data_IF_124372974509
#
_entry.id   IF_124372974509
#
_cell.length_a   1.000
_cell.length_b   1.000
_cell.length_c   1.000
_cell.angle_alpha   90.00
_cell.angle_beta   90.00
_cell.angle_gamma   90.00
#
_symmetry.space_group_name_H-M   'P 1'
#
loop_
_entity.id
_entity.type
_entity.pdbx_description
1 polymer ?
#
# COMPACT_ATOMS: atom_id res chain seq x y z
N UNK A 1 -10.47 12.51 18.45
CA UNK A 1 -10.05 12.62 17.22
C UNK A 1 -8.84 11.10 17.12
N UNK A 2 -8.35 11.10 17.51
CA UNK A 2 -6.89 9.83 18.04
C UNK A 2 -8.09 8.25 18.00
N UNK A 3 -8.68 8.43 18.88
CA UNK A 3 -10.03 7.66 19.19
C UNK A 3 -10.66 6.70 17.85
N UNK A 4 -10.82 7.98 16.96
CA UNK A 4 -11.49 7.53 15.37
C UNK A 4 -10.92 6.65 14.75
N UNK A 5 -9.36 7.13 14.61
CA UNK A 5 -8.38 6.44 13.85
C UNK A 5 -8.16 5.18 14.58
N UNK A 6 -8.02 5.29 15.79
CA UNK A 6 -7.84 3.72 16.33
C UNK A 6 -8.71 3.12 16.31
N UNK A 7 -9.86 3.43 16.21
CA UNK A 7 -10.78 2.76 15.96
C UNK A 7 -11.35 2.26 14.55
N UNK A 8 -10.50 2.97 13.42
CA UNK A 8 -10.60 2.63 11.92
C UNK A 8 -10.02 0.96 12.04
N UNK A 9 -8.89 1.40 12.62
CA UNK A 9 -7.22 0.73 12.30
C UNK A 9 -7.88 -0.79 13.02
N UNK A 10 -8.36 -0.28 14.08
CA UNK A 10 -8.91 -1.95 15.12
C UNK A 10 -10.26 -2.56 14.14
N UNK A 11 -11.19 -1.63 13.26
CA UNK A 11 -12.30 -1.91 12.94
C UNK A 11 -12.13 -2.61 11.23
N UNK A 12 -10.58 -2.29 10.57
CA UNK A 12 -10.31 -3.20 9.89
C UNK A 12 -9.07 -4.28 9.58
N UNK A 13 -8.12 -4.02 11.09
CA UNK A 13 -7.41 -4.89 11.24
C UNK A 13 -7.91 -6.18 11.94
N UNK A 14 -8.64 -5.64 12.70
CA UNK A 14 -9.23 -6.93 13.22
C UNK A 14 -10.28 -8.01 12.47
N UNK A 15 -11.24 -7.30 11.81
CA UNK A 15 -11.62 -8.45 10.43
C UNK A 15 -10.41 -8.91 9.64
N UNK A 16 -9.81 -8.29 9.16
CA UNK A 16 -8.28 -8.63 8.26
C UNK A 16 -7.78 -9.80 9.51
N UNK A 17 -7.06 -9.73 10.10
CA UNK A 17 -6.60 -10.56 11.35
C UNK A 17 -7.54 -11.95 11.37
N UNK A 18 -8.76 -11.85 12.02
CA UNK A 18 -10.11 -12.80 12.28
C UNK A 18 -10.11 -13.35 10.82
N UNK A 19 -10.22 -12.87 9.67
CA UNK A 19 -10.17 -14.02 8.63
C UNK A 19 -9.18 -14.39 8.33
N UNK A 20 -8.17 -14.00 8.58
CA UNK A 20 -6.75 -14.89 8.06
C UNK A 20 -6.56 -16.07 9.56
N UNK A 21 -6.75 -15.82 10.43
CA UNK A 21 -7.02 -16.92 11.65
C UNK A 21 -8.04 -17.75 11.33
N UNK A 22 -9.02 -17.70 10.60
CA UNK A 22 -10.04 -18.10 10.54
C UNK A 22 -9.77 -19.00 8.91
N UNK A 23 -9.34 -18.58 8.22
CA UNK A 23 -8.71 -18.99 6.85
C UNK A 23 -8.01 -20.37 7.22
N UNK A 24 -6.84 -20.07 8.34
CA UNK A 24 -5.70 -21.22 8.75
C UNK A 24 -6.16 -22.26 9.45
N UNK A 25 -7.53 -21.58 10.40
CA UNK A 25 -8.29 -22.59 11.42
C UNK A 25 -8.95 -23.88 10.81
N UNK A 26 -9.51 -23.40 9.27
CA UNK A 26 -10.19 -24.05 8.49
C UNK A 26 -9.39 -24.90 7.30
N UNK A 27 -8.14 -24.26 7.21
CA UNK A 27 -7.29 -24.88 6.23
C UNK A 27 -6.76 -26.25 7.74
N UNK A 28 -6.41 -25.94 9.24
CA UNK A 28 -6.20 -26.75 9.83
C UNK A 28 -6.63 -28.08 10.00
N UNK A 29 -8.38 -27.81 10.10
CA UNK A 29 -9.50 -28.57 10.72
C UNK A 29 -9.70 -29.84 8.97
N UNK A 30 -9.25 -28.49 7.92
CA UNK A 30 -9.30 -29.45 7.11
C UNK A 30 -8.07 -30.55 6.75
N UNK A 31 -7.53 -30.53 7.23
CA UNK A 31 -6.39 -31.58 7.40
C UNK A 31 -5.90 -32.46 8.38
N UNK A 32 -7.31 -32.52 9.17
CA UNK A 32 -7.62 -33.73 9.55
C UNK A 32 -7.44 -35.00 9.01
N UNK A 33 -7.46 -34.99 7.92
CA UNK A 33 -7.41 -36.23 7.16
C UNK A 33 -5.42 -36.86 6.63
N UNK A 34 -5.40 -37.76 7.37
CA UNK A 34 -4.09 -38.16 6.82
C UNK A 34 -3.12 -37.37 6.25
N UNK A 35 -1.92 -37.48 6.65
CA UNK A 35 -0.25 -36.44 6.31
C UNK A 35 -0.69 -36.65 5.16
N UNK A 36 -1.30 -36.56 4.02
CA UNK A 36 -0.62 -36.34 2.56
C UNK A 36 0.68 -35.65 2.50
N UNK A 37 1.90 -36.08 1.31
CA UNK A 37 2.85 -35.82 1.36
C UNK A 37 2.69 -34.20 0.98
N UNK A 38 3.56 -33.43 2.13
CA UNK A 38 3.51 -31.99 1.40
C UNK A 38 3.66 -31.69 0.24
N UNK A 39 3.23 -31.20 -1.26
CA UNK A 39 3.76 -31.24 -2.45
C UNK A 39 4.84 -30.21 -2.01
N UNK A 40 5.47 -30.37 -2.69
CA UNK A 40 7.61 -29.20 -2.80
C UNK A 40 6.99 -28.13 -3.31
N UNK A 41 7.31 -27.19 -2.24
CA UNK A 41 6.92 -25.38 -2.78
C UNK A 41 7.53 -25.19 -4.06
N UNK A 42 6.35 -25.41 -4.87
CA UNK A 42 7.24 -24.63 -6.48
C UNK A 42 7.62 -23.36 -6.27
N UNK A 43 9.13 -23.75 -6.23
CA UNK A 43 10.12 -22.43 -6.78
C UNK A 43 8.69 -21.14 -7.61
N UNK A 44 8.63 -19.62 -6.65
CA UNK A 44 8.09 -18.96 -7.12
C UNK A 44 8.78 -18.79 -8.32
N UNK A 45 7.52 -18.79 -9.55
CA UNK A 45 8.39 -18.29 -10.91
C UNK A 45 8.32 -17.05 -11.18
N UNK A 46 9.62 -16.91 -11.92
CA UNK A 46 9.78 -15.09 -12.02
C UNK A 46 8.14 -14.07 -12.31
N UNK A 47 7.46 -14.48 -12.90
CA UNK A 47 6.78 -14.06 -12.55
C UNK A 47 5.77 -13.85 -11.54
N UNK A 48 5.70 -14.76 -10.75
CA UNK A 48 5.14 -14.54 -9.72
C UNK A 48 6.02 -13.73 -8.54
N UNK A 49 7.41 -13.62 -8.68
CA UNK A 49 8.15 -12.84 -8.02
C UNK A 49 7.96 -11.18 -8.59
N UNK A 50 7.85 -11.10 -9.60
CA UNK A 50 7.56 -9.88 -9.81
C UNK A 50 6.30 -9.36 -9.58
N UNK A 51 4.94 -10.18 -9.88
CA UNK A 51 4.16 -9.93 -9.12
C UNK A 51 3.74 -9.75 -7.41
N UNK A 52 4.96 -10.11 -7.06
CA UNK A 52 4.80 -10.21 -5.57
C UNK A 52 5.47 -8.39 -5.01
N UNK A 53 6.51 -8.02 -5.84
CA UNK A 53 7.22 -6.94 -5.84
C UNK A 53 6.66 -5.60 -5.93
N UNK A 54 5.46 -5.59 -7.46
CA UNK A 54 4.48 -5.30 -7.32
C UNK A 54 3.42 -4.98 -6.33
N UNK A 55 2.97 -6.14 -5.81
CA UNK A 55 2.28 -6.05 -4.60
C UNK A 55 2.24 -5.42 -3.74
N UNK A 56 3.41 -5.43 -3.16
CA UNK A 56 4.16 -4.95 -2.32
C UNK A 56 4.54 -3.70 -2.40
N UNK A 57 4.64 -3.22 -3.86
CA UNK A 57 4.98 -1.79 -3.74
C UNK A 57 3.73 -0.69 -4.13
N UNK A 58 2.41 -1.63 -3.95
CA UNK A 58 1.51 -0.79 -4.10
C UNK A 58 0.80 -0.94 -2.80
N UNK A 59 1.04 -1.92 -1.74
CA UNK A 59 0.96 -1.97 -0.33
C UNK A 59 1.27 -0.55 0.33
N UNK A 60 3.05 -0.58 0.19
CA UNK A 60 3.90 0.60 0.59
C UNK A 60 3.72 1.46 0.02
N UNK A 61 3.24 1.87 -1.33
CA UNK A 61 2.71 3.42 -1.54
C UNK A 61 1.63 3.59 -1.02
N UNK A 62 0.73 3.04 -0.76
CA UNK A 62 -1.30 3.09 -0.38
C UNK A 62 -0.32 3.77 1.31
N UNK A 63 0.47 2.90 2.01
CA UNK A 63 0.71 3.06 3.33
C UNK A 63 1.47 4.81 3.46
N UNK A 64 2.17 5.14 2.58
CA UNK A 64 2.98 6.36 2.39
C UNK A 64 2.06 7.74 2.11
N UNK A 65 1.04 6.87 1.23
CA UNK A 65 -0.50 8.23 0.80
C UNK A 65 -1.31 8.29 1.86
N UNK A 66 -1.71 7.57 2.50
CA UNK A 66 -2.17 7.61 3.74
C UNK A 66 -1.32 7.95 4.97
N UNK A 67 0.37 7.92 5.15
CA UNK A 67 0.73 8.70 5.88
C UNK A 67 0.78 10.19 5.68
N UNK A 68 1.03 10.59 4.21
CA UNK A 68 0.98 12.17 3.76
C UNK A 68 -0.15 12.77 3.47
N UNK A 69 -1.41 12.29 3.78
CA UNK A 69 -2.88 12.32 3.75
C UNK A 69 -2.75 12.53 5.66
N UNK A 70 -2.21 12.10 6.43
CA UNK A 70 -2.37 11.93 7.98
C UNK A 70 -1.75 13.90 8.32
N UNK A 71 -1.45 14.87 7.68
CA UNK A 71 -0.52 15.95 7.59
C UNK A 71 -1.77 16.55 7.17
N UNK A 72 -2.94 16.22 6.58
CA UNK A 72 -4.20 17.34 6.34
C UNK A 72 -5.21 16.62 7.15
N UNK A 73 -5.43 16.71 8.31
CA UNK A 73 -6.20 16.11 8.77
C UNK A 73 -8.06 17.07 8.87
N UNK A 74 -7.79 17.76 8.06
CA UNK A 74 -9.12 18.79 8.22
C UNK A 74 -9.79 19.05 6.87
N UNK A 75 -11.30 19.34 6.72
CA UNK A 75 -11.74 19.58 5.97
C UNK A 75 -11.61 20.65 5.18
N UNK A 76 -11.07 21.77 5.97
CA UNK A 76 -10.94 23.22 5.29
C UNK A 76 -8.85 23.20 5.24
N UNK A 77 -8.68 23.70 4.25
CA UNK A 77 -7.36 23.48 4.38
C UNK A 77 -6.59 24.44 4.62
N UNK A 78 -6.77 25.93 5.26
CA UNK A 78 -6.95 26.87 5.97
C UNK A 78 -6.76 26.57 7.53
N UNK A 79 -7.68 25.47 7.92
CA UNK A 79 -7.40 25.05 9.82
C UNK A 79 -6.54 24.12 9.30
N UNK A 80 -5.56 23.88 8.82
CA UNK A 80 -4.34 22.27 8.54
C UNK A 80 -3.16 23.48 8.85
N UNK A 81 -3.11 24.66 8.40
CA UNK A 81 -2.33 25.63 8.25
C UNK A 81 -2.14 25.88 9.64
N UNK A 82 -3.50 26.21 10.53
CA UNK A 82 -3.52 26.70 11.62
C UNK A 82 -2.99 25.92 12.81
N UNK A 83 -3.47 24.81 12.93
CA UNK A 83 -3.06 24.03 13.50
C UNK A 83 -1.95 23.36 13.57
N UNK A 84 -0.95 23.30 12.24
CA UNK A 84 -0.09 22.90 11.99
C UNK A 84 1.62 24.37 12.22
N UNK A 85 1.49 24.99 11.43
CA UNK A 85 2.41 26.03 11.69
C UNK A 85 1.27 27.46 12.27
N UNK A 86 0.15 27.67 12.72
CA UNK A 86 -0.07 29.13 13.62
C UNK A 86 -0.22 30.27 12.74
N UNK A 87 -0.47 30.08 11.69
CA UNK A 87 -0.66 30.76 10.25
C UNK A 87 -2.22 30.43 9.72
N UNK A 88 -3.06 31.51 9.66
CA UNK A 88 -4.72 31.36 9.15
C UNK A 88 -4.44 32.39 7.94
N UNK A 89 -3.61 31.25 7.00
CA UNK A 89 -3.24 31.62 5.58
C UNK A 89 -4.24 30.19 5.02
N UNK A 90 -4.75 30.37 3.55
CA UNK A 90 -5.06 29.42 2.64
C UNK A 90 -3.77 28.67 2.26
N UNK A 91 -3.61 26.88 1.80
CA UNK A 91 -2.39 26.55 1.69
C UNK A 91 -2.05 26.70 0.01
N UNK A 92 -1.05 27.06 -0.20
CA UNK A 92 -0.68 26.80 -1.51
C UNK A 92 -1.10 25.31 -1.92
N UNK A 93 -1.59 24.72 -2.45
CA UNK A 93 -1.87 23.23 -3.16
C UNK A 93 -1.19 23.48 -4.76
N UNK A 94 0.09 22.61 -4.60
CA UNK A 94 0.95 22.70 -6.18
C UNK A 94 -0.25 20.98 -6.73
N UNK A 95 -1.03 21.12 -8.10
CA UNK A 95 -1.57 19.39 -8.00
C UNK A 95 -0.34 18.98 -8.81
N UNK A 96 0.41 19.18 -9.04
CA UNK A 96 1.94 18.67 -9.45
C UNK A 96 2.30 17.75 -8.80
N UNK A 97 2.19 17.56 -7.09
CA UNK A 97 2.89 16.50 -6.84
C UNK A 97 1.50 15.72 -6.04
N UNK A 98 1.20 14.34 -5.93
CA UNK A 98 0.53 13.53 -5.12
C UNK A 98 -0.18 14.21 -3.40
N UNK A 99 1.05 14.49 -2.71
CA UNK A 99 0.54 14.82 -1.49
C UNK A 99 1.33 16.47 -1.31
N UNK A 100 0.76 18.12 -1.76
CA UNK A 100 1.65 18.83 -1.35
C UNK A 100 0.56 20.08 -0.21
N UNK A 101 1.11 20.35 0.77
CA UNK A 101 0.42 21.03 1.30
C UNK A 101 1.35 22.29 1.89
N UNK A 102 1.37 23.47 1.18
CA UNK A 102 2.36 24.59 1.93
C UNK A 102 1.50 25.79 2.04
N UNK A 103 1.93 26.20 3.46
CA UNK A 103 1.37 26.45 4.89
C UNK A 103 2.46 28.21 4.86
N UNK A 104 2.50 29.21 4.30
CA UNK A 104 3.34 30.40 4.65
C UNK A 104 5.05 30.07 3.63
N UNK A 105 4.89 29.47 2.71
CA UNK A 105 6.41 29.10 2.28
C UNK A 105 6.73 28.06 2.25
N UNK A 106 6.26 26.61 3.81
CA UNK A 106 6.85 26.21 4.35
C UNK A 106 5.86 24.79 3.84
N UNK A 107 6.85 23.43 3.30
CA UNK A 107 5.88 22.36 3.16
C UNK A 107 5.84 21.53 4.81
N UNK A 108 4.51 21.01 4.85
CA UNK A 108 4.43 20.17 6.51
C UNK A 108 4.73 19.17 5.81
N UNK A 109 4.41 18.65 4.52
CA UNK A 109 4.38 16.79 3.95
C UNK A 109 5.94 17.11 4.39
N UNK A 110 6.17 15.45 5.05
CA UNK A 110 7.92 15.18 4.99
C UNK A 110 8.24 15.52 3.20
N UNK A 111 9.51 15.79 2.62
CA UNK A 111 9.82 16.08 1.44
C UNK A 111 10.61 15.29 0.27
N UNK A 112 10.44 13.94 1.39
CA UNK A 112 10.81 12.52 1.11
C UNK A 112 9.20 11.56 0.43
N UNK A 113 8.28 11.82 0.95
CA UNK A 113 7.37 11.45 0.95
C UNK A 113 6.48 11.75 -0.87
N UNK A 114 6.82 12.90 -1.35
CA UNK A 114 6.39 12.59 -2.57
C UNK A 114 7.30 12.11 -4.12
N UNK A 115 8.70 12.05 -3.40
CA UNK A 115 9.47 11.10 -4.37
C UNK A 115 9.48 9.50 -3.97
N UNK A 116 8.97 9.34 -2.55
CA UNK A 116 9.04 7.94 -1.91
C UNK A 116 7.60 7.06 -2.78
N UNK A 117 6.87 7.90 -2.89
CA UNK A 117 5.57 7.57 -3.99
C UNK A 117 5.91 7.55 -5.00
N UNK A 118 6.62 8.65 -5.84
CA UNK A 118 6.95 7.88 -7.21
C UNK A 118 7.57 7.09 -7.54
N UNK A 119 8.53 6.89 -6.76
CA UNK A 119 9.52 5.53 -6.56
C UNK A 119 8.68 4.32 -6.56
N UNK A 120 8.01 4.02 -5.81
CA UNK A 120 7.11 2.88 -5.28
C UNK A 120 5.69 2.63 -6.59
N UNK A 121 5.66 3.69 -7.23
CA UNK A 121 4.55 3.97 -8.73
C UNK A 121 4.96 3.42 -9.48
N UNK A 122 6.33 3.95 -9.81
CA UNK A 122 7.37 3.44 -10.94
C UNK A 122 7.81 1.99 -10.55
N UNK A 123 7.88 1.47 -9.58
CA UNK A 123 8.16 0.15 -9.13
C UNK A 123 7.14 -0.76 -9.09
N UNK A 124 6.12 -0.40 -9.01
CA UNK A 124 4.67 -1.01 -8.80
C UNK A 124 4.45 -1.46 -11.00
N UNK A 125 4.40 -0.33 -11.35
CA UNK A 125 4.45 -0.39 -12.78
C UNK A 125 4.97 -1.50 -13.47
N UNK A 126 6.54 -0.91 -13.11
CA UNK A 126 7.63 -2.00 -14.14
C UNK A 126 7.41 -3.38 -13.55
N UNK A 127 6.81 -3.69 -11.91
CA UNK A 127 6.98 -5.12 -11.61
C UNK A 127 5.91 -5.94 -12.04
N UNK A 128 4.65 -5.06 -12.63
CA UNK A 128 3.16 -5.76 -12.93
C UNK A 128 3.94 -5.67 -14.55
N UNK A 129 4.17 -5.18 -15.69
CA UNK A 129 4.48 -5.05 -16.82
C UNK A 129 5.70 -6.24 -16.54
N UNK A 130 6.70 -6.47 -16.22
CA UNK A 130 7.53 -7.78 -15.69
C UNK A 130 6.75 -8.65 -15.62
N UNK A 131 6.03 -8.60 -14.89
CA UNK A 131 5.01 -9.98 -14.39
C UNK A 131 4.20 -10.09 -15.56
N UNK A 132 3.63 -9.72 -16.53
CA UNK A 132 2.46 -10.09 -16.99
C UNK A 132 3.55 -10.26 -18.34
N UNK A 133 4.58 -9.69 -19.08
CA UNK A 133 5.88 -10.05 -20.12
C UNK A 133 6.53 -11.85 -19.65
N UNK A 134 6.54 -12.22 -18.54
CA UNK A 134 6.77 -13.31 -18.32
C UNK A 134 5.74 -14.14 -18.22
N UNK A 135 4.57 -13.99 -18.23
CA UNK A 135 3.92 -14.60 -17.62
C UNK A 135 3.28 -15.38 -19.44
N UNK A 136 3.48 -14.09 -20.46
CA UNK A 136 3.26 -14.44 -21.45
C UNK A 136 4.29 -15.15 -22.30
N UNK A 137 5.23 -15.06 -21.92
CA UNK A 137 6.28 -15.67 -22.75
C UNK A 137 6.39 -17.32 -22.36
N UNK A 138 6.26 -17.31 -21.08
CA UNK A 138 5.34 -18.67 -20.47
C UNK A 138 4.69 -19.25 -21.22
N UNK A 139 3.71 -18.81 -21.40
CA UNK A 139 2.27 -19.72 -22.04
C UNK A 139 2.85 -19.89 -23.07
N UNK A 140 3.13 -18.61 -24.29
CA UNK A 140 3.97 -19.12 -25.58
C UNK A 140 5.24 -20.26 -25.53
N UNK A 141 5.84 -20.20 -24.60
CA UNK A 141 6.46 -21.29 -24.96
C UNK A 141 6.32 -22.77 -24.55
N UNK A 142 5.14 -22.66 -24.30
CA UNK A 142 4.54 -24.61 -23.62
C UNK A 142 3.45 -24.38 -24.84
N UNK A 143 3.22 -23.82 -25.99
CA UNK A 143 2.93 -24.28 -27.33
C UNK A 143 3.85 -25.55 -27.73
N UNK A 144 3.10 -26.69 -28.44
CA UNK A 144 3.58 -27.71 -28.70
C UNK A 144 3.91 -27.19 -30.57
#
# INVERSE_FOLDING_TARGET
MATLIGMMILAVGLPAWAGITYIGLVRARRGDGLPAPRPPRRPRSPAGKAAWVAGLAYLAGGALHVYGLSYMPFLQPEDACWFKAGYMAVPDSSSALPVSLVCAGEEIVPWWVNPGLLVLAVTAVAATVTSIVLALRRVRGLRP
#
